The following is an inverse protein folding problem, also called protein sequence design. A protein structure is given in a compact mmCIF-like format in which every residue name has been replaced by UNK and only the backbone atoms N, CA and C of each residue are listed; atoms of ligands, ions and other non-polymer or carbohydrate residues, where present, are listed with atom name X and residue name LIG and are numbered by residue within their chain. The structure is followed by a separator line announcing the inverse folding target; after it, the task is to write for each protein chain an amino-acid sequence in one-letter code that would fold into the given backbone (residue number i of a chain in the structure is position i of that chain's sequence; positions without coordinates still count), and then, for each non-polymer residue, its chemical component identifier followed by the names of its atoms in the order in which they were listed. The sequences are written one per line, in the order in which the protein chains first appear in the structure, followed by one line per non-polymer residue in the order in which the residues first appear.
data_IF_468734019124
#
_entry.id   IF_468734019124
#
_cell.length_a   1.000
_cell.length_b   1.000
_cell.length_c   1.000
_cell.angle_alpha   90.00
_cell.angle_beta   90.00
_cell.angle_gamma   90.00
#
_symmetry.space_group_name_H-M   'P 1'
#
loop_
_entity.id
_entity.type
_entity.pdbx_description
1 polymer ?
#
# COMPACT_ATOMS: atom_id res chain seq x y z
N UNK A 1 -48.08 -14.62 20.84
CA UNK A 1 -46.57 -13.43 21.76
C UNK A 1 -45.09 -14.29 20.59
N UNK A 2 -45.15 -15.69 20.05
CA UNK A 2 -44.15 -15.93 19.81
C UNK A 2 -43.91 -15.76 18.22
N UNK A 3 -44.78 -15.36 17.63
CA UNK A 3 -44.74 -15.18 15.98
C UNK A 3 -44.03 -14.00 15.55
N UNK A 4 -43.94 -13.27 16.45
CA UNK A 4 -43.46 -11.51 16.21
C UNK A 4 -41.75 -11.72 16.49
N UNK A 5 -41.57 -12.06 17.23
CA UNK A 5 -40.33 -12.33 17.62
C UNK A 5 -39.66 -12.96 16.14
N UNK A 6 -40.03 -14.17 15.89
CA UNK A 6 -39.66 -15.31 14.99
C UNK A 6 -39.71 -14.41 13.45
N UNK A 7 -40.71 -13.45 13.26
CA UNK A 7 -40.11 -12.31 12.47
C UNK A 7 -39.15 -11.33 12.18
N UNK A 8 -38.70 -10.86 13.59
CA UNK A 8 -37.20 -9.93 13.60
C UNK A 8 -36.62 -10.36 13.63
N UNK A 9 -36.11 -11.92 13.79
CA UNK A 9 -35.02 -12.46 14.12
C UNK A 9 -34.22 -12.98 12.39
N UNK A 10 -35.49 -13.42 11.71
CA UNK A 10 -35.52 -13.46 10.31
C UNK A 10 -35.04 -12.25 9.40
N UNK A 11 -36.06 -11.07 9.75
CA UNK A 11 -35.23 -9.87 9.49
C UNK A 11 -33.54 -9.49 9.52
N UNK A 12 -33.38 -9.57 11.03
CA UNK A 12 -31.96 -9.30 10.99
C UNK A 12 -30.98 -10.27 10.44
N UNK A 13 -31.47 -11.77 10.26
CA UNK A 13 -30.49 -12.31 10.05
C UNK A 13 -30.25 -12.33 8.17
N UNK A 14 -31.76 -11.78 7.44
CA UNK A 14 -31.29 -11.48 6.18
C UNK A 14 -30.68 -9.99 5.81
N UNK A 15 -31.24 -9.07 7.33
CA UNK A 15 -30.13 -7.77 6.80
C UNK A 15 -28.43 -8.27 7.18
N UNK A 16 -28.09 -9.02 7.94
CA UNK A 16 -27.00 -9.58 8.27
C UNK A 16 -26.14 -10.23 6.71
N UNK A 17 -27.25 -11.51 6.42
CA UNK A 17 -26.58 -12.21 5.09
C UNK A 17 -26.43 -10.97 4.36
N UNK A 18 -27.29 -10.04 3.89
CA UNK A 18 -27.28 -8.77 2.59
C UNK A 18 -26.02 -8.19 3.04
N UNK A 19 -25.62 -7.79 4.19
CA UNK A 19 -24.28 -6.92 4.42
C UNK A 19 -23.09 -8.09 4.20
N UNK A 20 -22.98 -9.20 4.47
CA UNK A 20 -22.23 -10.07 4.15
C UNK A 20 -21.81 -10.33 2.77
N UNK A 21 -22.88 -10.62 2.09
CA UNK A 21 -22.90 -10.57 0.64
C UNK A 21 -22.35 -9.47 -0.38
N UNK A 22 -22.49 -8.08 0.41
CA UNK A 22 -22.25 -7.22 -0.01
C UNK A 22 -20.61 -6.47 0.27
N UNK A 23 -20.08 -7.07 1.17
CA UNK A 23 -18.68 -7.00 1.53
C UNK A 23 -17.91 -8.04 0.62
N UNK A 24 -18.72 -9.46 0.99
CA UNK A 24 -17.92 -10.76 -0.70
C UNK A 24 -18.10 -9.92 -1.87
N UNK A 25 -19.11 -9.42 -2.43
CA UNK A 25 -19.54 -8.22 -3.93
C UNK A 25 -17.99 -7.22 -3.67
N UNK A 26 -17.97 -6.08 -2.85
CA UNK A 26 -16.96 -5.64 -2.96
C UNK A 26 -15.72 -5.93 -2.65
N UNK A 27 -15.37 -7.20 -2.08
CA UNK A 27 -14.33 -7.92 -2.20
C UNK A 27 -13.99 -8.39 -3.59
N UNK A 28 -14.52 -9.05 -4.02
CA UNK A 28 -14.26 -9.74 -5.39
C UNK A 28 -14.27 -8.20 -6.84
N UNK A 29 -14.88 -7.16 -6.56
CA UNK A 29 -14.67 -6.09 -6.95
C UNK A 29 -13.58 -5.79 -7.38
N UNK A 30 -13.39 -5.20 -5.76
CA UNK A 30 -11.51 -4.82 -5.72
C UNK A 30 -10.43 -5.75 -6.09
N UNK A 31 -10.62 -7.20 -6.12
CA UNK A 31 -9.48 -8.36 -6.62
C UNK A 31 -9.93 -8.26 -7.90
N UNK A 32 -10.35 -7.96 -8.36
CA UNK A 32 -11.11 -7.78 -10.08
C UNK A 32 -10.58 -6.63 -10.43
N UNK A 33 -11.08 -5.85 -9.78
CA UNK A 33 -10.22 -3.88 -10.43
C UNK A 33 -8.62 -4.53 -10.06
N UNK A 34 -7.82 -4.68 -9.32
CA UNK A 34 -6.73 -5.27 -8.90
C UNK A 34 -5.81 -6.26 -9.86
N UNK A 35 -6.60 -7.19 -10.35
CA UNK A 35 -6.84 -8.24 -11.10
C UNK A 35 -6.58 -7.52 -12.69
N UNK A 36 -7.73 -6.71 -13.26
CA UNK A 36 -8.03 -5.54 -14.16
C UNK A 36 -7.19 -4.83 -15.01
N UNK A 37 -6.38 -3.80 -13.36
CA UNK A 37 -5.25 -3.07 -14.04
C UNK A 37 -4.31 -4.01 -14.36
N UNK A 38 -3.60 -5.17 -13.62
CA UNK A 38 -2.80 -6.08 -14.14
C UNK A 38 -3.07 -6.55 -15.07
N UNK A 39 -3.71 -6.58 -15.85
CA UNK A 39 -4.33 -7.31 -17.29
C UNK A 39 -4.13 -6.39 -18.22
N UNK A 40 -4.31 -4.99 -17.91
CA UNK A 40 -4.21 -4.19 -18.88
C UNK A 40 -3.22 -3.23 -18.86
N UNK A 41 -2.00 -3.46 -17.65
CA UNK A 41 -0.50 -3.17 -18.05
C UNK A 41 0.37 -4.38 -18.68
N UNK A 42 -0.37 -5.81 -18.44
CA UNK A 42 0.10 -6.89 -19.32
C UNK A 42 0.23 -6.76 -20.91
N UNK A 43 -1.17 -6.53 -21.23
CA UNK A 43 -1.46 -5.80 -22.35
C UNK A 43 -0.35 -5.24 -23.32
N UNK A 44 -0.06 -4.01 -22.73
CA UNK A 44 1.15 -2.89 -23.40
C UNK A 44 2.62 -3.34 -23.20
N UNK A 45 2.83 -4.56 -22.57
CA UNK A 45 4.35 -4.97 -22.06
C UNK A 45 4.31 -5.93 -23.02
N UNK A 46 3.72 -6.85 -23.56
CA UNK A 46 4.03 -8.19 -24.16
C UNK A 46 4.65 -8.87 -25.30
N UNK A 47 5.22 -8.29 -26.16
CA UNK A 47 5.68 -7.88 -27.40
C UNK A 47 7.63 -7.79 -27.79
N UNK A 48 8.11 -7.86 -26.43
CA UNK A 48 9.78 -7.84 -26.17
C UNK A 48 10.24 -9.15 -25.79
N UNK A 49 10.78 -9.82 -25.99
CA UNK A 49 11.99 -11.10 -25.43
C UNK A 49 12.97 -9.70 -25.13
N UNK A 50 12.68 -9.88 -23.61
CA UNK A 50 13.27 -8.81 -23.03
C UNK A 50 14.58 -8.88 -22.59
N UNK A 51 16.03 -8.06 -23.29
CA UNK A 51 17.32 -8.45 -22.39
C UNK A 51 17.41 -8.62 -20.13
N UNK A 52 15.99 -7.91 -20.10
CA UNK A 52 16.01 -7.60 -18.75
C UNK A 52 15.51 -9.33 -17.86
N UNK A 53 15.26 -10.37 -18.69
CA UNK A 53 15.43 -11.72 -18.00
C UNK A 53 16.37 -12.55 -17.38
N UNK A 54 17.76 -11.50 -17.73
CA UNK A 54 18.64 -12.40 -16.92
C UNK A 54 19.78 -10.76 -16.20
N UNK A 55 19.65 -11.09 -14.62
CA UNK A 55 20.52 -10.38 -14.02
C UNK A 55 21.79 -11.24 -13.63
N UNK A 56 23.32 -10.59 -13.94
CA UNK A 56 24.26 -11.25 -13.05
C UNK A 56 24.75 -10.89 -11.88
N UNK A 57 24.74 -11.47 -10.68
CA UNK A 57 25.51 -11.15 -9.37
C UNK A 57 26.36 -11.90 -9.56
N UNK A 58 27.29 -11.62 -8.77
CA UNK A 58 28.82 -12.61 -7.96
C UNK A 58 28.91 -13.44 -9.11
N UNK A 59 29.40 -13.20 -10.81
CA UNK A 59 29.96 -14.00 -11.64
C UNK A 59 28.62 -14.96 -12.11
N UNK A 60 28.05 -14.96 -11.38
CA UNK A 60 26.88 -15.90 -11.80
C UNK A 60 25.21 -15.39 -12.63
N UNK A 61 24.86 -15.87 -13.76
CA UNK A 61 24.02 -15.19 -14.40
C UNK A 61 22.38 -15.76 -13.75
N UNK A 62 21.20 -15.19 -13.58
CA UNK A 62 20.10 -15.70 -13.16
C UNK A 62 19.08 -15.43 -13.89
N UNK A 63 17.75 -15.85 -14.04
CA UNK A 63 16.94 -15.53 -15.62
C UNK A 63 16.33 -15.41 -13.91
N UNK A 64 15.05 -14.71 -14.60
CA UNK A 64 13.45 -14.64 -13.89
C UNK A 64 12.93 -15.84 -13.91
N UNK A 65 12.19 -16.05 -13.02
CA UNK A 65 11.06 -17.30 -13.04
C UNK A 65 10.06 -16.40 -13.97
N UNK A 66 9.46 -16.91 -14.86
CA UNK A 66 7.96 -16.64 -15.50
C UNK A 66 6.78 -17.18 -14.83
N UNK A 67 7.07 -18.11 -13.70
CA UNK A 67 6.14 -17.84 -12.75
C UNK A 67 5.92 -16.78 -11.44
N UNK A 68 6.59 -15.88 -11.55
CA UNK A 68 6.46 -14.65 -10.16
C UNK A 68 5.84 -13.68 -10.56
N UNK A 69 4.90 -13.20 -10.27
CA UNK A 69 4.14 -11.92 -10.27
C UNK A 69 4.81 -11.08 -9.20
N UNK A 70 4.90 -9.48 -9.27
CA UNK A 70 5.30 -8.47 -8.38
C UNK A 70 4.52 -7.57 -8.60
N UNK A 71 3.71 -6.94 -7.07
CA UNK A 71 3.01 -5.91 -6.77
C UNK A 71 3.59 -4.84 -6.18
N UNK A 72 3.81 -3.24 -6.25
CA UNK A 72 3.95 -2.82 -5.95
C UNK A 72 3.14 -1.90 -4.80
N UNK A 73 3.41 -1.87 -3.23
CA UNK A 73 2.42 -0.94 -2.49
C UNK A 73 3.39 -0.41 -1.84
N UNK A 74 2.74 1.13 -2.19
CA UNK A 74 3.56 2.27 -1.62
C UNK A 74 2.34 3.07 -0.53
N UNK A 75 3.14 3.50 1.06
CA UNK A 75 2.25 4.66 2.01
C UNK A 75 3.07 6.02 1.49
N UNK A 76 1.95 6.87 0.80
CA UNK A 76 2.70 7.99 0.20
C UNK A 76 2.37 9.15 1.63
N UNK A 77 2.78 10.08 1.96
CA UNK A 77 2.94 10.98 3.15
C UNK A 77 1.72 11.91 2.67
N UNK A 78 0.70 11.68 2.75
CA UNK A 78 -0.10 12.79 2.00
C UNK A 78 -1.38 12.51 2.22
N UNK A 79 -2.13 13.69 3.65
CA UNK A 79 -3.83 14.08 3.94
C UNK A 79 -4.48 13.94 2.70
N UNK A 80 -5.65 13.48 3.40
CA UNK A 80 -7.15 13.45 2.68
C UNK A 80 -6.94 13.07 1.41
N UNK A 81 -7.76 13.23 0.30
CA UNK A 81 -8.37 12.67 -0.82
C UNK A 81 -6.96 12.90 -1.84
N UNK A 82 -6.44 11.64 -2.33
CA UNK A 82 -5.71 11.87 -3.63
C UNK A 82 -6.66 12.94 -4.52
N UNK A 83 -5.31 14.26 -5.47
CA UNK A 83 -5.90 15.03 -5.66
C UNK A 83 -4.48 15.36 -7.18
N UNK A 84 -5.08 15.93 -8.05
CA UNK A 84 -4.08 16.67 -8.84
C UNK A 84 -3.11 17.63 -8.17
N UNK A 85 -1.96 17.63 -8.27
CA UNK A 85 -1.59 19.14 -7.79
C UNK A 85 -1.51 20.39 -8.95
N UNK A 86 -1.60 21.30 -8.73
CA UNK A 86 -1.52 22.43 -9.04
C UNK A 86 -0.01 23.25 -9.55
N UNK A 87 0.70 23.05 -8.29
CA UNK A 87 2.15 23.26 -8.41
C UNK A 87 2.69 22.39 -7.29
N UNK A 88 4.01 22.30 -7.71
CA UNK A 88 5.39 21.46 -6.72
C UNK A 88 5.18 21.91 -5.28
N UNK A 89 4.73 21.01 -4.56
CA UNK A 89 4.71 21.52 -3.23
C UNK A 89 6.01 21.19 -2.08
N UNK A 90 6.56 19.61 -2.62
CA UNK A 90 7.31 18.88 -1.92
C UNK A 90 6.66 18.02 -1.28
N UNK A 91 5.39 17.87 -1.18
CA UNK A 91 5.25 16.52 -0.28
C UNK A 91 4.52 15.35 -1.51
N UNK A 92 4.25 14.04 -0.80
CA UNK A 92 4.15 12.70 -1.17
C UNK A 92 5.08 11.87 -0.97
N UNK A 93 5.99 12.32 -0.59
CA UNK A 93 7.21 11.30 -0.55
C UNK A 93 6.86 9.44 -0.17
N UNK A 94 7.14 8.73 -0.45
CA UNK A 94 6.79 7.22 -0.42
C UNK A 94 7.54 6.97 1.19
N UNK A 95 6.38 6.82 2.36
CA UNK A 95 7.19 6.34 3.64
C UNK A 95 6.92 4.96 3.72
N UNK A 96 6.26 4.40 2.90
CA UNK A 96 6.26 2.43 3.26
C UNK A 96 6.58 2.43 1.35
N UNK A 97 7.13 1.12 1.47
CA UNK A 97 7.16 0.73 -0.19
C UNK A 97 7.74 -0.85 0.06
N UNK A 98 6.63 -1.95 -0.29
CA UNK A 98 6.42 -2.93 0.47
C UNK A 98 6.51 -3.35 -1.68
N UNK A 99 6.99 -4.60 -1.92
CA UNK A 99 6.89 -5.79 -3.11
C UNK A 99 6.12 -7.05 -2.38
N UNK A 100 5.18 -7.34 -2.53
CA UNK A 100 4.69 -8.66 -2.84
C UNK A 100 5.07 -9.38 -3.91
N UNK A 101 5.91 -10.54 -4.02
CA UNK A 101 5.85 -11.48 -4.64
C UNK A 101 5.35 -12.39 -4.79
N UNK A 102 4.54 -12.85 -5.48
CA UNK A 102 3.76 -14.16 -5.84
C UNK A 102 4.01 -15.18 -7.21
N UNK A 103 4.59 -16.32 -6.44
CA UNK A 103 4.86 -17.38 -6.99
C UNK A 103 3.68 -18.53 -7.36
N UNK A 104 2.88 -17.89 -8.76
CA UNK A 104 1.92 -18.96 -9.26
C UNK A 104 1.83 -20.35 -9.06
N UNK A 105 2.96 -21.15 -8.96
CA UNK A 105 3.15 -22.61 -9.36
C UNK A 105 2.91 -22.56 -7.41
N UNK A 106 3.20 -22.29 -6.15
CA UNK A 106 2.67 -22.51 -5.34
C UNK A 106 2.02 -22.04 -4.88
N UNK A 107 1.24 -20.97 -5.01
CA UNK A 107 0.46 -19.64 -4.79
C UNK A 107 1.13 -18.93 -3.36
N UNK A 108 2.41 -19.58 -3.09
CA UNK A 108 2.80 -18.39 -2.28
C UNK A 108 3.56 -16.92 -2.30
N UNK A 109 3.10 -16.53 -1.01
CA UNK A 109 3.50 -15.00 -1.43
C UNK A 109 4.15 -14.33 -0.53
N UNK A 110 5.62 -13.35 -0.80
CA UNK A 110 6.60 -12.88 0.54
C UNK A 110 6.49 -11.59 -0.03
N UNK A 111 6.50 -10.84 0.94
CA UNK A 111 6.60 -9.61 1.46
C UNK A 111 8.03 -8.67 1.20
N UNK A 112 8.47 -7.94 0.60
CA UNK A 112 9.75 -7.19 0.55
C UNK A 112 9.75 -6.04 0.76
N UNK A 113 10.07 -5.51 1.76
CA UNK A 113 9.79 -4.21 2.64
C UNK A 113 11.35 -3.43 2.17
N UNK A 114 11.28 -2.44 1.39
CA UNK A 114 12.08 -1.45 1.03
C UNK A 114 12.11 -0.74 1.89
N UNK A 115 13.60 -0.34 2.53
CA UNK A 115 13.59 1.23 3.22
C UNK A 115 13.16 2.46 2.79
N UNK A 116 13.00 3.09 3.01
CA UNK A 116 12.51 4.66 2.06
C UNK A 116 13.50 5.63 1.91
N UNK A 117 14.75 5.46 2.85
CA UNK A 117 15.91 5.98 2.96
C UNK A 117 17.11 5.22 1.77
N UNK A 118 16.38 4.05 1.26
CA UNK A 118 17.87 3.10 0.45
C UNK A 118 17.89 4.21 -0.89
N UNK A 119 18.62 4.16 -1.15
CA UNK A 119 19.87 4.99 -2.41
C UNK A 119 19.72 4.54 -3.80
N UNK A 120 18.70 5.15 -4.67
CA UNK A 120 18.82 4.29 -5.93
C UNK A 120 18.64 5.38 -7.29
N UNK A 121 18.20 5.08 -8.11
CA UNK A 121 18.22 6.04 -8.99
C UNK A 121 17.24 6.22 -9.20
N UNK A 122 16.87 7.93 -9.17
CA UNK A 122 15.45 8.24 -9.30
C UNK A 122 15.47 9.51 -10.42
N UNK A 123 14.18 9.47 -11.02
CA UNK A 123 14.24 10.52 -12.03
C UNK A 123 13.20 11.81 -11.80
N UNK A 124 14.45 13.25 -11.57
CA UNK A 124 14.07 14.44 -12.03
C UNK A 124 13.02 14.34 -13.02
N UNK A 125 11.55 14.82 -12.41
CA UNK A 125 11.15 15.03 -13.22
C UNK A 125 10.47 16.71 -13.46
N UNK A 126 9.71 17.41 -14.57
CA UNK A 126 9.43 18.48 -14.37
C UNK A 126 7.83 18.41 -14.15
N UNK A 127 6.76 19.23 -14.42
CA UNK A 127 5.54 19.53 -14.10
C UNK A 127 4.95 19.19 -14.98
N UNK A 128 4.81 18.60 -16.50
CA UNK A 128 4.69 17.81 -17.26
C UNK A 128 5.01 16.50 -17.31
N UNK A 129 5.98 15.99 -16.20
CA UNK A 129 6.34 14.73 -16.07
C UNK A 129 7.81 14.21 -16.92
N UNK A 130 8.28 15.12 -18.00
CA UNK A 130 9.56 15.10 -18.68
C UNK A 130 10.54 14.97 -17.65
N UNK A 131 11.26 14.05 -18.50
CA UNK A 131 12.70 13.64 -17.50
C UNK A 131 13.96 14.71 -17.27
N UNK A 132 13.93 15.15 -16.79
CA UNK A 132 15.33 16.03 -16.74
C UNK A 132 16.65 15.72 -16.61
N UNK A 133 16.78 14.66 -15.37
CA UNK A 133 17.99 14.16 -14.95
C UNK A 133 17.18 12.79 -14.33
N UNK A 134 18.23 11.86 -13.67
CA UNK A 134 18.56 10.62 -12.85
C UNK A 134 19.48 10.55 -12.67
N UNK A 135 19.61 10.32 -10.90
CA UNK A 135 19.99 10.72 -10.07
C UNK A 135 19.84 9.64 -8.65
N UNK A 136 21.02 9.41 -8.05
CA UNK A 136 20.88 8.81 -7.20
C UNK A 136 20.38 9.31 -5.64
N UNK A 137 19.38 9.19 -5.26
CA UNK A 137 18.63 9.83 -4.07
C UNK A 137 17.85 8.59 -3.26
N UNK A 138 17.14 9.59 -2.14
CA UNK A 138 16.25 8.28 -1.23
C UNK A 138 15.12 7.99 -2.41
N UNK A 139 14.89 6.54 -1.99
CA UNK A 139 13.99 6.27 -2.89
C UNK A 139 12.26 6.97 -2.47
N UNK A 140 12.07 6.96 -1.47
CA UNK A 140 11.08 7.98 -0.81
C UNK A 140 10.44 9.11 -2.09
N UNK A 141 11.97 9.89 -2.30
CA UNK A 141 11.63 11.28 -3.38
C UNK A 141 11.02 11.06 -4.49
N UNK A 142 10.93 9.79 -4.91
CA UNK A 142 10.14 9.28 -6.35
C UNK A 142 9.13 9.39 -6.51
N UNK A 143 8.04 9.36 -5.92
CA UNK A 143 6.35 9.54 -5.51
C UNK A 143 6.60 11.56 -5.48
N UNK A 144 7.14 12.36 -5.08
CA UNK A 144 7.55 13.82 -4.84
C UNK A 144 7.69 14.58 -6.39
N UNK A 145 8.06 13.85 -7.14
CA UNK A 145 8.28 14.34 -8.33
C UNK A 145 7.32 14.05 -9.67
N UNK A 146 6.92 15.71 -10.56
CA UNK A 146 6.28 15.73 -11.47
C UNK A 146 4.65 16.25 -10.64
N UNK A 147 3.78 16.55 -11.03
CA UNK A 147 2.38 16.83 -10.75
C UNK A 147 1.49 16.60 -10.67
N UNK A 148 1.15 15.08 -11.90
CA UNK A 148 0.38 14.10 -12.07
C UNK A 148 0.40 12.65 -11.38
N UNK A 149 -1.02 12.16 -10.39
CA UNK A 149 -0.32 11.62 -9.22
C UNK A 149 0.35 10.05 -10.75
N UNK A 150 -0.47 9.85 -11.21
CA UNK A 150 0.10 8.54 -12.27
C UNK A 150 1.76 8.77 -12.75
N UNK A 151 2.03 9.69 -12.50
CA UNK A 151 3.21 9.85 -13.39
C UNK A 151 4.56 9.79 -11.95
N UNK A 152 3.52 10.26 -11.07
CA UNK A 152 4.43 10.14 -9.73
C UNK A 152 4.83 8.60 -8.72
N UNK A 153 3.75 7.86 -9.49
CA UNK A 153 3.65 6.91 -9.02
C UNK A 153 4.37 5.44 -10.14
N UNK A 154 4.43 5.59 -11.58
CA UNK A 154 5.40 5.45 -12.43
C UNK A 154 6.48 5.59 -11.86
N UNK A 155 6.74 6.97 -11.52
CA UNK A 155 8.30 6.90 -11.26
C UNK A 155 8.86 6.62 -10.08
N UNK A 156 7.85 6.00 -9.33
CA UNK A 156 8.14 5.04 -7.76
C UNK A 156 7.97 3.73 -8.42
N UNK A 157 7.56 3.01 -9.12
CA UNK A 157 7.88 1.98 -9.92
C UNK A 157 8.98 1.82 -10.35
N UNK A 158 9.57 2.97 -11.50
CA UNK A 158 10.48 2.55 -11.88
C UNK A 158 11.85 2.67 -11.07
N UNK A 159 11.69 3.42 -9.68
CA UNK A 159 13.19 3.29 -8.96
C UNK A 159 13.28 2.19 -8.21
N UNK A 160 11.74 1.65 -7.70
CA UNK A 160 11.49 0.20 -7.59
C UNK A 160 12.30 -0.81 -8.23
N UNK A 161 12.34 -0.74 -9.53
CA UNK A 161 12.23 -1.69 -10.79
C UNK A 161 13.81 -1.94 -10.58
N UNK A 162 14.00 -0.20 -10.92
CA UNK A 162 16.39 -0.28 -10.85
C UNK A 162 16.63 -0.71 -10.13
N UNK A 163 16.11 -0.62 -8.75
CA UNK A 163 16.50 -1.26 -7.17
C UNK A 163 16.85 -2.40 -7.29
N UNK A 164 15.73 -3.66 -8.15
CA UNK A 164 15.35 -4.25 -7.93
C UNK A 164 16.36 -5.04 -9.77
N UNK A 165 17.43 -4.83 -9.92
CA UNK A 165 17.99 -4.74 -11.12
C UNK A 165 16.91 -4.96 -12.54
N UNK A 166 16.38 -4.25 -12.56
CA UNK A 166 15.12 -3.90 -13.28
C UNK A 166 14.16 -5.23 -13.46
N UNK A 167 13.83 -5.50 -12.48
CA UNK A 167 12.94 -6.52 -12.21
C UNK A 167 11.30 -6.01 -12.99
N UNK A 168 10.73 -6.20 -13.52
CA UNK A 168 9.68 -5.95 -14.12
C UNK A 168 8.56 -5.97 -12.42
N UNK A 169 7.68 -4.59 -12.47
CA UNK A 169 6.30 -4.44 -11.68
C UNK A 169 4.97 -4.83 -12.31
N UNK A 170 4.61 -5.94 -12.39
CA UNK A 170 3.22 -6.63 -12.65
C UNK A 170 1.90 -5.40 -12.51
N UNK A 171 2.05 -4.52 -11.27
CA UNK A 171 0.87 -3.62 -10.44
C UNK A 171 1.72 -2.96 -9.59
N UNK A 172 0.55 -2.00 -9.65
CA UNK A 172 1.01 -0.95 -8.23
C UNK A 172 -0.54 -0.77 -7.52
N UNK A 173 0.02 -0.23 -6.34
CA UNK A 173 -1.24 1.04 -5.57
C UNK A 173 -0.24 1.68 -4.62
N UNK A 174 -0.55 2.67 -5.18
CA UNK A 174 -0.50 4.04 -3.85
C UNK A 174 -1.60 4.49 -3.15
N UNK A 175 -1.50 4.42 -1.71
CA UNK A 175 -2.66 4.41 -0.74
C UNK A 175 -1.85 5.84 0.17
N UNK A 176 -2.28 6.77 0.41
CA UNK A 176 -2.26 7.90 1.67
C UNK A 176 -2.82 7.49 3.03
N UNK A 177 -2.48 8.34 3.33
CA UNK A 177 -2.65 7.90 5.43
C UNK A 177 -4.49 7.60 5.17
N UNK A 178 -5.30 9.00 4.67
CA UNK A 178 -6.81 8.76 4.47
C UNK A 178 -7.16 7.10 4.09
N UNK A 179 -6.42 6.65 3.80
CA UNK A 179 -7.06 5.17 3.21
C UNK A 179 -6.55 4.28 4.56
N UNK A 180 -5.92 4.40 5.44
CA UNK A 180 -5.31 3.32 6.97
C UNK A 180 -6.69 3.21 7.26
N UNK A 181 -7.87 4.05 7.65
CA UNK A 181 -8.80 4.12 8.39
C UNK A 181 -10.27 3.39 7.48
N UNK A 182 -9.90 3.50 6.12
CA UNK A 182 -10.80 2.84 5.04
C UNK A 182 -10.51 1.47 4.79
N UNK A 183 -9.15 1.06 4.89
CA UNK A 183 -9.19 -0.06 4.63
C UNK A 183 -9.22 -1.33 5.39
N UNK A 184 -8.59 -0.51 7.04
CA UNK A 184 -9.34 -1.05 8.03
C UNK A 184 -10.53 -1.70 8.59
N UNK A 185 -11.26 -0.53 8.02
CA UNK A 185 -12.86 -0.69 8.40
C UNK A 185 -12.83 -1.86 7.20
N UNK A 186 -12.99 -1.92 6.12
CA UNK A 186 -13.23 -2.75 5.39
C UNK A 186 -13.03 -4.25 5.54
N UNK A 187 -11.86 -4.42 6.22
CA UNK A 187 -11.61 -5.98 6.25
C UNK A 187 -12.28 -5.97 8.00
N UNK A 188 -13.19 -5.09 8.73
CA UNK A 188 -13.71 -5.60 9.98
C UNK A 188 -12.85 -4.86 11.20
N UNK A 189 -11.79 -4.17 10.47
CA UNK A 189 -10.96 -3.57 11.71
C UNK A 189 -9.58 -4.44 12.55
N UNK A 190 -8.73 -4.03 13.02
CA UNK A 190 -7.31 -5.13 13.61
C UNK A 190 -7.59 -4.87 15.10
N UNK A 191 -7.69 -5.86 15.37
CA UNK A 191 -7.80 -6.25 17.23
C UNK A 191 -6.25 -6.25 17.93
N UNK A 192 -6.12 -5.03 18.80
CA UNK A 192 -5.21 -5.23 19.18
C UNK A 192 -5.25 -4.74 20.84
N UNK A 193 -3.81 -5.36 21.47
CA UNK A 193 -3.62 -4.47 22.92
C UNK A 193 -3.13 -3.33 22.69
N UNK A 194 -3.56 -1.95 23.21
CA UNK A 194 -2.59 -1.03 23.48
C UNK A 194 -1.56 -1.08 24.47
N UNK A 195 -0.66 -0.65 24.00
CA UNK A 195 0.44 -1.32 24.75
C UNK A 195 1.30 0.15 24.88
N UNK A 196 1.04 1.47 24.45
CA UNK A 196 1.34 2.56 24.64
C UNK A 196 0.35 3.44 25.33
N UNK A 197 0.61 4.98 26.07
CA UNK A 197 -0.06 5.84 26.23
C UNK A 197 -0.81 7.09 25.44
N UNK A 198 -1.74 6.68 24.87
CA UNK A 198 -2.32 7.47 23.74
C UNK A 198 -3.36 8.74 24.69
N UNK A 199 -2.94 9.11 25.88
CA UNK A 199 -4.17 9.65 26.42
C UNK A 199 -4.27 10.95 25.81
N UNK A 200 -3.22 12.15 25.09
CA UNK A 200 -3.05 12.85 24.39
C UNK A 200 -3.61 13.08 23.07
N UNK A 201 -3.90 12.03 22.27
CA UNK A 201 -4.24 11.44 21.08
C UNK A 201 -5.73 11.13 20.68
N UNK A 202 -5.79 10.00 21.66
CA UNK A 202 -7.18 9.05 21.26
C UNK A 202 -7.46 8.95 22.91
N UNK A 203 -7.85 9.21 23.64
CA UNK A 203 -8.37 9.34 25.02
C UNK A 203 -9.08 7.56 25.22
N UNK A 204 -9.68 7.32 24.30
CA UNK A 204 -10.40 5.94 23.98
C UNK A 204 -9.46 4.96 23.92
N UNK A 205 -8.13 5.26 23.20
CA UNK A 205 -7.16 4.02 23.24
C UNK A 205 -6.40 3.47 24.95
N UNK A 206 -6.91 3.09 25.50
CA UNK A 206 -6.49 3.25 26.67
C UNK A 206 -5.18 1.70 26.87
N UNK A 207 -4.26 2.56 27.62
CA UNK A 207 -3.26 1.20 27.55
C UNK A 207 -3.59 0.28 28.53
N UNK A 208 -3.34 -1.12 28.09
CA UNK A 208 -3.37 -2.25 28.59
C UNK A 208 -4.56 -3.18 27.89
N UNK A 209 -5.78 -2.24 27.84
CA UNK A 209 -6.91 -2.55 27.08
C UNK A 209 -7.06 -3.65 25.73
N UNK A 210 -7.70 -4.49 25.21
CA UNK A 210 -7.31 -5.26 24.19
C UNK A 210 -8.78 -4.52 23.06
N UNK A 211 -8.46 -3.73 21.94
CA UNK A 211 -9.63 -3.14 21.53
C UNK A 211 -9.37 -3.21 19.66
N UNK A 212 -10.98 -3.36 19.24
CA UNK A 212 -10.67 -3.81 17.62
C UNK A 212 -11.16 -2.53 17.32
N UNK A 213 -9.65 -1.77 16.47
CA UNK A 213 -9.27 -0.27 15.81
C UNK A 213 -10.05 -0.01 14.63
N UNK A 214 -10.93 1.10 14.76
CA UNK A 214 -12.22 1.49 13.51
C UNK A 214 -11.63 2.72 12.97
N UNK A 215 -12.00 3.49 12.24
CA UNK A 215 -12.28 4.87 11.57
C UNK A 215 -10.84 5.28 11.84
N UNK A 216 -10.48 5.95 12.57
CA UNK A 216 -9.47 7.21 12.52
C UNK A 216 -8.90 6.94 13.73
N UNK A 217 -9.57 5.92 14.88
CA UNK A 217 -8.52 4.99 16.04
C UNK A 217 -7.59 3.98 15.06
N UNK A 218 -7.94 3.53 14.09
CA UNK A 218 -6.93 2.92 13.52
C UNK A 218 -5.94 4.02 13.03
N UNK A 219 -5.95 5.08 12.20
CA UNK A 219 -5.10 6.09 11.80
C UNK A 219 -4.36 6.62 13.12
N UNK A 220 -5.08 6.74 14.11
CA UNK A 220 -4.60 7.25 14.76
C UNK A 220 -3.26 6.43 15.63
N UNK A 221 -3.87 5.32 15.41
CA UNK A 221 -2.89 3.86 16.49
C UNK A 221 -1.52 3.65 15.82
N UNK A 222 -1.49 3.64 14.83
CA UNK A 222 -0.38 3.22 13.52
C UNK A 222 0.87 4.74 12.92
N UNK A 223 -0.12 5.99 13.42
CA UNK A 223 0.59 7.10 12.95
C UNK A 223 1.25 8.14 13.76
N UNK A 224 0.60 7.85 14.99
CA UNK A 224 1.68 8.75 16.57
C UNK A 224 2.15 8.41 16.40
N UNK A 225 3.63 9.65 17.18
CA UNK A 225 4.82 9.36 17.27
C UNK A 225 4.84 10.04 18.36
N UNK A 226 4.95 11.56 18.33
CA UNK A 226 5.45 12.46 19.12
C UNK A 226 5.06 12.50 20.49
N UNK A 227 3.41 12.30 20.56
CA UNK A 227 2.55 12.29 21.31
C UNK A 227 1.85 11.37 22.05
N UNK A 228 2.41 9.63 22.11
CA UNK A 228 2.41 8.87 22.50
C UNK A 228 3.70 7.87 23.10
N UNK A 229 3.91 6.99 23.89
CA UNK A 229 5.27 6.65 24.40
C UNK A 229 6.73 7.77 24.30
N UNK A 230 7.60 7.06 23.94
CA UNK A 230 8.00 8.08 24.12
C UNK A 230 9.15 8.54 23.23
N UNK A 231 8.61 8.54 22.26
CA UNK A 231 8.46 9.47 20.68
C UNK A 231 9.54 8.84 19.78
N UNK A 232 9.88 7.24 19.84
CA UNK A 232 10.70 6.75 18.99
C UNK A 232 10.03 5.95 17.52
N UNK A 233 11.21 6.19 16.57
CA UNK A 233 10.59 5.12 15.80
C UNK A 233 10.23 3.91 16.14
N UNK A 234 10.97 3.22 17.00
CA UNK A 234 10.39 1.75 17.67
C UNK A 234 9.28 1.41 17.62
N UNK A 235 8.94 2.05 18.47
CA UNK A 235 7.15 2.17 18.94
C UNK A 235 6.04 1.95 17.98
N UNK A 236 6.48 3.08 16.95
CA UNK A 236 5.86 3.00 16.11
C UNK A 236 6.34 1.86 14.81
N UNK A 237 7.20 1.51 14.57
CA UNK A 237 7.15 0.33 14.03
C UNK A 237 6.92 -1.09 13.97
N UNK A 238 6.85 -1.19 15.58
CA UNK A 238 5.62 -2.27 16.14
C UNK A 238 4.42 -2.56 16.09
N UNK A 239 3.63 -1.23 16.36
CA UNK A 239 2.32 -0.71 15.71
C UNK A 239 2.32 -1.23 14.34
N UNK A 240 3.03 -1.09 13.30
CA UNK A 240 2.78 -0.95 11.60
C UNK A 240 2.94 -2.40 11.04
#
# INVERSE_FOLDING_TARGET
MSGYRRRQDKKRLYKGLGIAAAVLIVGIVFVALVLGMADHYRFNNDNSVDSRDTITYKDQTYTRKGNIETYLITGIDSPGKVQELKEYDGTGQCDVLVVIVRDRSTDECKLLTIDRNTITEVKSLDDDGTCLAATDIQISLAHSMGLDQKVRAENTVDAVSHLLGDATIDGYAMVNMGAVSVVNDMVGGVTVTIEDDFSEVDPTLKMGETVTLMGEHAENYVRQRKEVADGRNESRMQRQ
#
